data_IF_408960602520
#
_entry.id   IF_408960602520
#
_cell.length_a   1.000
_cell.length_b   1.000
_cell.length_c   1.000
_cell.angle_alpha   90.00
_cell.angle_beta   90.00
_cell.angle_gamma   90.00
#
_symmetry.space_group_name_H-M   'P 1'
#
loop_
_entity.id
_entity.type
_entity.pdbx_description
1 polymer ?
#
# COMPACT_ATOMS: atom_id res chain seq x y z
N UNK A 1 9.19 10.42 0.13
CA UNK A 1 7.76 10.31 0.12
C UNK A 1 7.43 10.15 2.01
N UNK A 2 7.05 11.82 2.42
CA UNK A 2 7.36 11.89 3.35
C UNK A 2 5.71 11.53 3.77
N UNK A 3 5.27 10.39 4.56
CA UNK A 3 3.42 9.90 5.45
C UNK A 3 4.62 10.11 6.56
N UNK A 4 4.54 11.54 6.80
CA UNK A 4 4.90 11.51 8.21
C UNK A 4 3.69 11.14 9.77
N UNK A 5 2.83 10.49 9.05
CA UNK A 5 2.25 9.83 10.01
C UNK A 5 2.25 7.86 10.30
N UNK A 6 3.27 7.60 9.69
CA UNK A 6 3.02 6.01 9.51
C UNK A 6 4.74 5.74 10.16
N UNK A 7 5.55 6.96 10.39
CA UNK A 7 6.90 6.61 10.84
C UNK A 7 8.25 6.43 10.12
N UNK A 8 7.92 6.38 8.84
CA UNK A 8 9.00 5.81 7.64
C UNK A 8 9.61 4.43 7.99
N UNK A 9 9.09 3.85 8.57
CA UNK A 9 9.56 2.36 8.94
C UNK A 9 7.47 1.07 8.66
N UNK A 10 6.63 2.21 8.51
CA UNK A 10 5.55 0.94 8.54
C UNK A 10 5.96 0.18 7.16
N UNK A 11 5.36 -1.04 7.69
CA UNK A 11 5.49 -2.29 6.35
C UNK A 11 4.93 -2.10 5.28
N UNK A 12 3.78 -1.11 5.10
CA UNK A 12 3.38 -0.45 3.96
C UNK A 12 4.30 0.52 3.01
N UNK A 13 5.29 1.56 3.81
CA UNK A 13 6.10 1.98 3.57
C UNK A 13 6.94 1.32 2.97
N UNK A 14 7.47 0.70 3.50
CA UNK A 14 8.84 -0.38 2.88
C UNK A 14 7.92 -1.27 1.69
N UNK A 15 7.23 -2.08 1.96
CA UNK A 15 6.68 -2.21 0.57
C UNK A 15 6.86 -1.31 -0.48
N UNK A 16 6.03 -0.01 -0.70
CA UNK A 16 6.05 0.46 -1.72
C UNK A 16 7.57 1.22 -1.81
N UNK A 17 8.32 1.10 -1.28
CA UNK A 17 9.69 1.18 -1.76
C UNK A 17 10.19 0.42 -2.63
N UNK A 18 10.31 -1.31 -1.87
CA UNK A 18 10.80 -2.30 -2.32
C UNK A 18 10.18 -2.61 -3.77
N UNK A 19 8.64 -2.35 -3.92
CA UNK A 19 8.24 -2.53 -5.02
C UNK A 19 8.20 -1.05 -6.13
N UNK A 20 9.08 0.00 -5.84
CA UNK A 20 9.09 0.92 -7.13
C UNK A 20 7.22 1.37 -7.14
N UNK A 21 6.26 1.80 -6.38
CA UNK A 21 5.35 1.85 -6.69
C UNK A 21 5.04 3.37 -7.20
N UNK A 22 5.59 4.04 -7.03
CA UNK A 22 5.11 5.87 -7.31
C UNK A 22 5.85 5.87 -8.67
N UNK A 23 4.89 6.40 -9.50
CA UNK A 23 5.47 7.20 -10.80
C UNK A 23 5.41 8.83 -10.27
N UNK A 24 3.88 9.27 -10.55
CA UNK A 24 4.03 10.84 -10.16
C UNK A 24 3.93 11.39 -8.77
N UNK A 25 3.88 10.23 -8.00
CA UNK A 25 3.57 10.39 -6.24
C UNK A 25 2.12 10.82 -5.97
N UNK A 26 1.79 11.40 -6.63
CA UNK A 26 -0.21 12.48 -6.40
C UNK A 26 -0.70 11.07 -5.68
N UNK A 27 -0.93 10.36 -6.17
CA UNK A 27 -2.28 9.56 -5.43
C UNK A 27 -1.26 8.92 -4.10
N UNK A 28 -0.36 8.08 -4.03
CA UNK A 28 0.70 7.44 -3.07
C UNK A 28 0.49 7.30 -1.61
N UNK A 29 0.07 8.45 -1.33
CA UNK A 29 0.13 9.04 0.55
C UNK A 29 -1.76 8.45 0.75
N UNK A 30 -2.28 8.21 -0.50
CA UNK A 30 -3.75 8.38 -0.21
C UNK A 30 -4.34 6.83 -0.31
N UNK A 31 -3.20 6.02 -0.71
CA UNK A 31 -3.29 4.69 -1.18
C UNK A 31 -2.28 4.08 -0.12
N UNK A 32 -1.30 4.04 0.25
CA UNK A 32 -0.68 4.17 1.70
C UNK A 32 -1.37 4.48 2.74
N UNK A 33 -2.49 5.37 3.08
CA UNK A 33 -3.52 5.00 4.14
C UNK A 33 -4.37 3.99 4.19
N UNK A 34 -5.01 4.06 2.90
CA UNK A 34 -5.75 2.93 2.75
C UNK A 34 -5.14 1.61 2.72
N UNK A 35 -4.15 1.47 2.34
CA UNK A 35 -3.50 -0.06 2.30
C UNK A 35 -3.13 -0.26 3.94
N UNK A 36 -2.83 0.74 4.50
CA UNK A 36 -2.87 0.53 5.94
C UNK A 36 -4.06 0.25 6.72
N UNK A 37 -4.74 0.38 6.70
CA UNK A 37 -6.16 0.53 7.01
C UNK A 37 -6.49 -0.52 6.98
N UNK A 38 -6.73 -1.24 5.33
CA UNK A 38 -7.24 -2.51 5.24
C UNK A 38 -6.02 -3.41 5.63
N UNK A 39 -5.34 -3.05 6.21
CA UNK A 39 -4.23 -4.85 6.84
C UNK A 39 -4.64 -4.21 8.14
N UNK A 40 -4.92 -3.72 8.90
CA UNK A 40 -4.98 -3.64 9.99
C UNK A 40 -6.32 -4.38 10.17
N UNK A 41 -7.70 -4.18 9.30
CA UNK A 41 -8.36 -5.15 9.43
C UNK A 41 -8.83 -6.50 8.73
N UNK A 42 -8.13 -6.85 7.66
CA UNK A 42 -8.06 -8.19 6.95
C UNK A 42 -6.38 -8.13 6.82
N UNK A 43 -5.40 -9.34 7.84
CA UNK A 43 -3.66 -9.01 7.88
C UNK A 43 -3.48 -10.12 6.84
N UNK A 44 -4.62 -10.70 5.82
CA UNK A 44 -3.85 -11.47 4.38
C UNK A 44 -5.51 -11.06 3.54
N UNK A 45 -5.21 -10.26 3.08
CA UNK A 45 -6.40 -9.22 1.67
C UNK A 45 -6.17 -10.50 0.56
N UNK A 46 -7.43 -10.75 0.12
CA UNK A 46 -6.96 -10.96 -1.74
C UNK A 46 -7.11 -9.45 -2.38
N UNK A 47 -6.99 -9.95 -3.56
CA UNK A 47 -6.86 -9.17 -4.77
C UNK A 47 -8.19 -8.05 -4.89
N UNK A 48 -9.14 -9.06 -4.29
CA UNK A 48 -10.82 -8.66 -4.53
C UNK A 48 -11.20 -7.81 -3.08
N UNK A 49 -10.31 -7.85 -2.06
CA UNK A 49 -10.59 -7.25 -1.23
C UNK A 49 -9.47 -5.81 -1.31
N UNK A 50 -8.88 -5.83 -2.01
CA UNK A 50 -7.69 -4.92 -1.83
C UNK A 50 -8.20 -3.95 -3.12
N UNK A 51 -8.99 -4.33 -4.13
CA UNK A 51 -10.06 -3.25 -5.07
C UNK A 51 -11.26 -2.96 -4.52
N UNK A 52 -11.70 -3.47 -3.79
CA UNK A 52 -13.16 -3.25 -3.20
C UNK A 52 -12.49 -2.00 -1.86
N UNK A 53 -11.42 -2.10 -1.54
CA UNK A 53 -11.46 -1.06 -0.49
C UNK A 53 -11.02 0.06 -0.93
N UNK A 54 -9.82 0.24 -2.02
CA UNK A 54 -8.90 0.88 -2.02
C UNK A 54 -9.26 1.28 -3.73
N UNK A 55 -10.25 2.57 -3.48
CA UNK A 55 -11.17 3.42 -4.59
C UNK A 55 -9.97 4.80 -5.19
N UNK A 56 -8.78 4.66 -4.59
CA UNK A 56 -8.43 5.58 -4.86
C UNK A 56 -7.40 5.64 -6.54
N UNK A 57 -8.10 6.52 -7.39
CA UNK A 57 -7.43 7.00 -8.60
C UNK A 57 -6.07 7.44 -8.32
N UNK A 58 -5.26 6.39 -9.45
CA UNK A 58 -3.90 6.38 -10.02
C UNK A 58 -3.99 6.85 -11.79
N UNK A 59 -3.87 8.18 -11.44
CA UNK A 59 -3.70 8.66 -13.58
C UNK A 59 -2.44 7.69 -14.23
N UNK A 60 -1.39 7.54 -13.17
CA UNK A 60 -0.45 6.84 -14.07
C UNK A 60 -0.30 5.67 -14.24
N UNK A 61 -1.64 4.43 -13.35
CA UNK A 61 -1.99 3.37 -13.77
C UNK A 61 -0.60 2.07 -12.78
N UNK A 62 -0.23 2.98 -11.64
CA UNK A 62 0.54 1.82 -11.10
C UNK A 62 -0.21 1.02 -10.33
N UNK A 63 -1.59 0.55 -10.12
CA UNK A 63 -2.24 -0.38 -9.93
C UNK A 63 -2.08 -1.82 -9.46
N UNK A 64 -1.65 -2.67 -10.62
CA UNK A 64 -0.60 -3.85 -10.40
C UNK A 64 0.68 -4.18 -9.71
N UNK A 65 1.45 -2.74 -9.24
CA UNK A 65 2.56 -2.18 -8.57
C UNK A 65 2.11 -2.42 -7.15
N UNK A 66 0.96 -1.73 -7.29
CA UNK A 66 0.24 -0.96 -5.72
C UNK A 66 -0.36 -2.67 -4.77
N UNK A 67 -0.59 -3.21 -5.88
CA UNK A 67 -1.34 -4.55 -5.11
C UNK A 67 -0.24 -5.25 -4.93
N UNK A 68 0.68 -5.48 -5.40
CA UNK A 68 2.14 -6.22 -5.19
C UNK A 68 2.58 -6.16 -4.18
N UNK A 69 2.62 -4.71 -3.86
CA UNK A 69 3.60 -3.94 -2.71
C UNK A 69 2.22 -4.48 -1.13
N UNK A 70 1.12 -4.20 -1.27
CA UNK A 70 -0.17 -4.57 -0.35
C UNK A 70 0.09 -5.85 -0.05
N UNK A 71 0.36 -7.31 -0.68
CA UNK A 71 0.62 -8.46 -0.74
C UNK A 71 1.88 -8.29 -0.08
N UNK A 72 2.84 -8.02 -0.15
CA UNK A 72 4.06 -7.85 0.18
C UNK A 72 3.92 -7.40 1.67
N UNK A 73 3.48 -6.19 1.90
CA UNK A 73 3.21 -5.55 3.54
C UNK A 73 2.77 -6.34 4.07
N UNK A 74 1.53 -7.11 3.80
CA UNK A 74 1.01 -8.18 4.60
C UNK A 74 2.08 -9.34 5.06
N UNK A 75 3.19 -9.80 3.98
CA UNK A 75 3.89 -10.51 4.34
C UNK A 75 4.68 -10.02 5.59
N UNK A 76 5.17 -8.58 5.22
CA UNK A 76 6.25 -8.07 6.63
C UNK A 76 5.64 -7.88 7.46
N UNK A 77 4.07 -7.29 7.61
CA UNK A 77 3.55 -7.01 8.46
C UNK A 77 3.30 -8.45 9.94
N UNK A 78 3.24 -9.41 8.88
CA UNK A 78 3.33 -10.73 9.71
C UNK A 78 4.86 -11.33 10.77
N UNK A 79 5.42 -10.84 9.83
CA UNK A 79 6.80 -11.17 10.19
C UNK A 79 7.70 -10.27 11.36
N UNK A 80 6.87 -9.30 11.57
CA UNK A 80 7.46 -8.67 12.81
C UNK A 80 6.88 -9.07 13.93
#
# INVERSE_FOLDING_TARGET
MSDEGLGGTHPVQEAWREGDVPDCGYCQSGQIMAAAALLAKIANPTDADINREITNLCRCGTYSRMRKAIHRAAELARKQ
#
